data_IF_787266282970
#
_entry.id   IF_787266282970
#
_cell.length_a   1.000
_cell.length_b   1.000
_cell.length_c   1.000
_cell.angle_alpha   90.00
_cell.angle_beta   90.00
_cell.angle_gamma   90.00
#
_symmetry.space_group_name_H-M   'P 1'
#
loop_
_entity.id
_entity.type
_entity.pdbx_description
1 polymer ?
#
# COMPACT_ATOMS: atom_id res chain seq x y z
N UNK A 1 -7.17 -11.28 -16.44
CA UNK A 1 -8.01 -10.97 -15.96
C UNK A 1 -8.43 -12.47 -15.12
N UNK A 2 -8.36 -13.61 -15.91
CA UNK A 2 -8.21 -14.89 -14.88
C UNK A 2 -7.12 -14.76 -13.97
N UNK A 3 -5.65 -14.77 -14.39
CA UNK A 3 -4.54 -15.26 -13.66
C UNK A 3 -4.37 -14.33 -12.60
N UNK A 4 -5.07 -12.73 -12.65
CA UNK A 4 -4.87 -12.33 -11.15
C UNK A 4 -5.67 -12.37 -9.91
N UNK A 5 -7.12 -12.59 -10.76
CA UNK A 5 -7.99 -12.67 -9.78
C UNK A 5 -8.12 -13.80 -9.24
N UNK A 6 -7.87 -15.00 -10.54
CA UNK A 6 -7.51 -16.25 -9.60
C UNK A 6 -6.30 -16.62 -8.61
N UNK A 7 -5.21 -15.80 -9.18
CA UNK A 7 -3.97 -15.87 -8.08
C UNK A 7 -4.26 -15.16 -6.87
N UNK A 8 -5.14 -14.68 -6.67
CA UNK A 8 -5.38 -13.79 -5.38
C UNK A 8 -6.45 -14.47 -4.48
N UNK A 9 -7.16 -15.61 -5.41
CA UNK A 9 -8.41 -16.27 -4.70
C UNK A 9 -8.24 -17.46 -4.70
N UNK A 10 -7.04 -18.05 -5.78
CA UNK A 10 -6.20 -19.23 -5.69
C UNK A 10 -5.32 -19.46 -4.35
N UNK A 11 -4.77 -18.57 -4.02
CA UNK A 11 -3.61 -18.34 -3.16
C UNK A 11 -4.31 -18.52 -1.84
N UNK A 12 -5.39 -17.63 -1.65
CA UNK A 12 -6.42 -17.60 0.13
C UNK A 12 -7.18 -19.13 -0.11
N UNK A 13 -7.46 -19.57 -0.73
CA UNK A 13 -8.05 -21.05 -0.90
C UNK A 13 -6.85 -22.00 -0.22
N UNK A 14 -5.45 -21.72 -0.18
CA UNK A 14 -4.66 -22.98 0.06
C UNK A 14 -4.14 -22.36 1.29
N UNK A 15 -4.72 -21.96 1.67
CA UNK A 15 -4.12 -21.42 3.35
C UNK A 15 -5.25 -21.56 4.42
N UNK A 16 -6.08 -22.95 3.70
CA UNK A 16 -7.43 -23.35 4.07
C UNK A 16 -6.98 -24.93 4.27
N UNK A 17 -6.17 -25.08 4.55
CA UNK A 17 -5.56 -26.95 4.68
C UNK A 17 -4.62 -27.01 5.90
N UNK A 18 -5.11 -27.51 6.97
CA UNK A 18 -3.95 -28.24 8.02
C UNK A 18 -3.04 -29.51 7.13
N UNK A 19 -2.37 -29.27 7.27
CA UNK A 19 -1.13 -30.54 7.34
C UNK A 19 -0.10 -30.87 8.42
N UNK A 20 -1.09 -32.01 8.93
CA UNK A 20 -0.37 -33.05 10.07
C UNK A 20 0.88 -33.54 10.06
N UNK A 21 1.39 -33.87 10.79
CA UNK A 21 2.63 -34.73 11.33
C UNK A 21 4.22 -34.34 10.70
N UNK A 22 5.14 -34.80 11.62
CA UNK A 22 5.36 -35.37 13.23
C UNK A 22 6.35 -35.20 13.87
N UNK A 23 6.77 -35.86 14.82
CA UNK A 23 7.75 -35.43 15.82
C UNK A 23 9.49 -35.93 15.62
N UNK A 24 10.14 -36.21 16.98
CA UNK A 24 10.68 -35.29 17.77
C UNK A 24 12.33 -35.64 17.45
N UNK A 25 13.87 -35.23 17.69
CA UNK A 25 14.84 -35.44 17.91
C UNK A 25 15.67 -34.32 18.64
N UNK A 26 15.62 -33.96 19.64
CA UNK A 26 16.85 -35.38 20.72
C UNK A 26 17.88 -34.55 20.94
N UNK A 27 17.85 -34.77 22.36
CA UNK A 27 18.44 -33.88 23.50
C UNK A 27 20.60 -34.14 23.02
N UNK A 28 21.02 -32.74 22.77
CA UNK A 28 22.06 -33.27 22.87
C UNK A 28 23.23 -31.48 24.07
N UNK A 29 23.05 -31.94 25.24
CA UNK A 29 24.04 -31.30 26.36
C UNK A 29 25.40 -31.50 25.59
N UNK A 30 25.93 -29.46 25.84
CA UNK A 30 27.48 -29.78 25.56
C UNK A 30 27.70 -28.03 26.73
N UNK A 31 29.05 -28.84 27.17
CA UNK A 31 29.15 -27.54 28.74
C UNK A 31 29.67 -26.45 28.15
N UNK A 32 29.61 -25.61 29.23
CA UNK A 32 30.28 -24.06 29.70
C UNK A 32 31.55 -24.23 29.60
N UNK A 33 32.27 -23.13 28.82
CA UNK A 33 33.88 -22.93 28.93
C UNK A 33 33.47 -21.29 29.18
N UNK A 34 33.34 -20.19 30.21
CA UNK A 34 34.08 -18.81 29.80
C UNK A 34 35.21 -18.94 29.36
N UNK A 35 35.01 -17.58 28.63
CA UNK A 35 36.21 -16.61 28.96
C UNK A 35 35.63 -14.95 28.41
N UNK A 36 35.49 -14.21 28.68
CA UNK A 36 35.26 -13.12 28.96
C UNK A 36 35.25 -12.08 27.94
N UNK A 37 33.76 -11.24 28.10
CA UNK A 37 34.54 -9.71 28.24
C UNK A 37 34.27 -9.16 26.71
N UNK A 38 33.31 -9.32 26.02
CA UNK A 38 33.54 -8.07 24.61
C UNK A 38 31.49 -7.56 24.64
N UNK A 39 31.51 -6.39 24.84
CA UNK A 39 30.37 -5.40 24.10
C UNK A 39 29.70 -6.41 23.10
N UNK A 40 29.01 -7.31 23.07
CA UNK A 40 28.24 -8.06 22.08
C UNK A 40 27.53 -6.99 20.82
N UNK A 41 27.89 -6.31 19.83
CA UNK A 41 27.20 -5.60 19.28
C UNK A 41 26.01 -6.29 18.37
N UNK A 42 24.93 -6.46 19.08
CA UNK A 42 23.92 -7.09 18.68
C UNK A 42 23.68 -6.65 17.49
N UNK A 43 23.62 -8.17 16.46
CA UNK A 43 23.42 -7.81 15.06
C UNK A 43 22.14 -7.36 14.71
N UNK A 44 21.95 -6.52 13.65
CA UNK A 44 20.79 -5.71 13.21
C UNK A 44 19.88 -6.85 12.77
N UNK A 45 18.51 -6.93 12.71
CA UNK A 45 17.51 -8.10 12.02
C UNK A 45 18.08 -9.64 12.27
N UNK A 46 18.75 -10.00 13.53
CA UNK A 46 19.47 -11.48 13.87
C UNK A 46 18.14 -12.20 14.18
N UNK A 47 17.05 -11.63 14.82
CA UNK A 47 15.90 -12.17 15.55
C UNK A 47 14.67 -12.16 14.65
N UNK A 48 14.28 -13.35 14.03
CA UNK A 48 13.29 -14.21 13.32
C UNK A 48 12.02 -13.65 13.70
N UNK A 49 11.14 -11.98 14.02
CA UNK A 49 10.33 -12.21 15.16
C UNK A 49 10.24 -10.26 14.91
N UNK A 50 8.81 -9.50 15.40
CA UNK A 50 8.87 -8.78 15.35
C UNK A 50 7.70 -8.05 16.57
N UNK A 51 8.16 -6.66 16.99
CA UNK A 51 7.85 -6.20 18.08
C UNK A 51 6.62 -4.99 18.06
N UNK A 52 5.48 -4.79 18.59
CA UNK A 52 4.40 -3.88 18.48
C UNK A 52 4.79 -3.00 19.64
N UNK A 53 4.77 -1.35 18.71
CA UNK A 53 5.22 -0.64 20.49
C UNK A 53 3.74 0.65 19.99
N UNK A 54 3.43 1.48 20.80
CA UNK A 54 2.71 2.55 21.53
C UNK A 54 3.31 3.01 21.76
N UNK A 55 3.85 4.61 21.19
CA UNK A 55 4.14 5.98 21.71
C UNK A 55 3.46 6.02 23.15
N UNK A 56 4.01 6.32 24.10
CA UNK A 56 3.63 7.00 25.45
C UNK A 56 3.97 8.06 25.26
N UNK A 57 2.69 9.21 26.04
CA UNK A 57 2.52 10.75 26.11
C UNK A 57 3.31 10.79 27.54
N UNK A 58 3.16 10.27 28.58
CA UNK A 58 3.80 11.19 29.45
C UNK A 58 4.85 10.61 29.72
N UNK A 59 5.93 9.87 29.14
CA UNK A 59 7.51 9.68 28.89
C UNK A 59 7.79 10.13 27.79
N UNK A 60 7.29 10.17 26.83
CA UNK A 60 7.30 10.61 25.52
C UNK A 60 8.42 9.66 25.11
N UNK A 61 8.54 8.29 25.03
CA UNK A 61 9.63 6.73 25.10
C UNK A 61 7.98 5.90 24.30
N UNK A 62 8.09 5.39 23.37
CA UNK A 62 8.10 4.47 22.84
C UNK A 62 7.76 2.71 23.61
N UNK A 63 6.67 1.97 24.12
CA UNK A 63 6.03 1.41 24.66
C UNK A 63 6.15 0.17 23.92
N UNK A 64 6.84 -1.11 24.18
CA UNK A 64 6.60 -2.28 23.88
C UNK A 64 5.04 -2.92 24.19
N UNK A 65 3.74 -3.38 23.28
CA UNK A 65 2.30 -3.21 23.67
C UNK A 65 2.56 -4.78 24.14
N UNK A 66 3.71 -5.96 23.83
CA UNK A 66 3.66 -7.63 23.90
C UNK A 66 4.82 -7.76 24.90
N UNK A 67 4.94 -7.24 25.81
CA UNK A 67 5.68 -8.33 27.15
C UNK A 67 4.65 -8.25 28.23
N UNK A 68 4.38 -9.20 28.90
CA UNK A 68 3.77 -9.05 30.19
C UNK A 68 5.04 -9.44 31.06
N UNK A 69 5.98 -8.02 31.91
CA UNK A 69 7.38 -8.11 32.84
C UNK A 69 8.11 -7.51 31.88
N UNK A 70 7.95 -5.89 32.75
CA UNK A 70 8.85 -4.82 32.33
C UNK A 70 9.27 -3.86 31.36
N UNK A 71 9.38 -2.85 31.40
CA UNK A 71 9.53 -2.12 30.80
C UNK A 71 10.94 -1.34 30.59
N UNK A 72 11.44 -1.74 28.94
CA UNK A 72 12.94 -1.87 29.16
C UNK A 72 13.09 -1.13 27.79
N UNK A 73 14.01 0.08 28.16
CA UNK A 73 15.17 0.97 27.67
C UNK A 73 14.77 0.59 26.17
N UNK A 74 15.05 1.23 25.06
CA UNK A 74 14.81 1.23 23.69
C UNK A 74 16.57 1.14 23.34
N UNK A 75 17.19 0.01 23.25
CA UNK A 75 18.52 -0.14 22.44
C UNK A 75 18.49 -1.23 21.54
N UNK A 76 17.95 -2.40 22.07
CA UNK A 76 17.57 -3.91 21.70
C UNK A 76 16.96 -3.52 19.91
N UNK A 77 15.79 -2.54 19.30
CA UNK A 77 14.83 -3.22 18.81
C UNK A 77 15.47 -2.94 16.95
N UNK A 78 15.97 -2.76 16.69
CA UNK A 78 17.13 -3.33 15.53
C UNK A 78 17.63 -4.64 15.43
N UNK A 79 17.36 -5.94 16.70
CA UNK A 79 17.40 -7.32 16.02
C UNK A 79 16.52 -7.94 15.41
N UNK A 80 15.41 -6.84 16.01
CA UNK A 80 14.00 -7.30 14.90
C UNK A 80 14.09 -7.22 13.39
N UNK A 81 13.18 -8.45 13.10
CA UNK A 81 13.05 -8.12 11.51
C UNK A 81 12.18 -6.53 10.96
N UNK A 82 11.18 -6.31 11.64
CA UNK A 82 10.20 -4.72 11.30
C UNK A 82 10.03 -4.94 12.88
N UNK A 83 9.43 -3.50 12.99
CA UNK A 83 8.76 -2.76 14.00
C UNK A 83 7.63 -2.34 13.99
N UNK A 84 6.50 -2.70 14.20
CA UNK A 84 5.36 -2.10 14.11
C UNK A 84 5.00 -1.10 15.22
N UNK A 85 4.80 0.92 14.75
CA UNK A 85 4.95 1.37 15.86
C UNK A 85 3.19 2.00 15.35
N UNK A 86 2.29 2.60 17.00
CA UNK A 86 1.40 3.17 16.56
C UNK A 86 1.49 4.13 16.95
N UNK A 87 0.89 5.43 15.77
CA UNK A 87 1.18 6.67 15.78
C UNK A 87 -0.17 7.56 16.01
N UNK A 88 0.14 8.61 17.12
CA UNK A 88 -1.31 8.98 17.14
C UNK A 88 -1.13 10.33 16.28
N UNK A 89 -1.73 10.58 14.95
CA UNK A 89 -1.83 12.48 14.59
C UNK A 89 -2.23 12.63 15.42
N UNK A 90 -1.71 14.32 15.77
CA UNK A 90 -2.60 14.92 16.30
C UNK A 90 -3.66 15.48 16.61
N UNK A 91 -3.46 16.04 15.00
CA UNK A 91 -4.60 16.97 14.05
C UNK A 91 -6.33 15.73 14.36
N UNK A 92 -5.92 14.64 13.76
CA UNK A 92 -7.23 14.17 13.30
C UNK A 92 -7.86 13.09 14.61
N UNK A 93 -6.37 12.82 15.92
CA UNK A 93 -7.03 12.32 16.18
C UNK A 93 -6.76 10.47 16.27
N UNK A 94 -6.06 10.27 15.04
CA UNK A 94 -6.68 8.96 14.06
C UNK A 94 -5.33 8.12 14.75
N UNK A 95 -5.48 6.67 14.65
CA UNK A 95 -3.90 6.04 15.14
C UNK A 95 -4.02 5.45 13.62
N UNK A 96 -2.99 5.62 13.36
CA UNK A 96 -2.02 4.88 12.12
C UNK A 96 -0.87 3.83 12.50
N UNK A 97 -0.53 3.48 11.84
CA UNK A 97 0.38 1.67 12.50
C UNK A 97 1.04 1.81 11.69
N UNK A 98 2.49 2.29 11.32
CA UNK A 98 3.71 2.26 10.35
C UNK A 98 4.55 1.35 11.02
N UNK A 99 4.98 0.65 10.08
CA UNK A 99 5.75 -0.83 9.76
C UNK A 99 7.09 -0.14 9.32
N UNK A 100 8.54 -0.55 10.77
CA UNK A 100 9.83 0.05 10.48
C UNK A 100 10.46 -1.17 10.10
N UNK A 101 10.88 -1.12 8.64
CA UNK A 101 11.63 -2.27 8.34
C UNK A 101 13.28 -2.32 8.89
N UNK A 102 13.66 -3.17 9.78
CA UNK A 102 14.86 -3.15 10.17
C UNK A 102 15.92 -4.32 8.76
N UNK A 103 15.18 -5.71 8.43
CA UNK A 103 15.72 -6.49 8.04
C UNK A 103 15.94 -6.03 6.11
N UNK A 104 17.61 -5.75 6.07
CA UNK A 104 17.78 -5.16 4.68
C UNK A 104 17.42 -5.92 3.60
N UNK A 105 17.44 -7.45 3.46
CA UNK A 105 16.73 -8.51 2.52
C UNK A 105 15.16 -7.93 1.99
N UNK A 106 14.73 -7.80 3.17
CA UNK A 106 13.06 -7.26 3.44
C UNK A 106 12.75 -5.83 2.20
N UNK A 107 13.90 -5.00 3.04
CA UNK A 107 13.42 -3.64 2.22
C UNK A 107 13.99 -3.85 0.76
N UNK A 108 14.94 -4.86 0.28
CA UNK A 108 15.46 -4.70 -1.05
C UNK A 108 14.19 -5.31 -1.74
N UNK A 109 13.22 -6.56 -1.29
CA UNK A 109 12.10 -6.90 -1.91
C UNK A 109 10.93 -5.85 -2.10
N UNK A 110 11.00 -5.16 -0.94
CA UNK A 110 9.65 -4.06 -0.62
C UNK A 110 9.87 -3.03 -1.71
N UNK A 111 11.30 -2.45 -1.87
CA UNK A 111 11.70 -1.56 -2.75
C UNK A 111 11.42 -2.12 -4.36
N UNK A 112 11.43 -3.17 -4.62
CA UNK A 112 11.46 -3.98 -5.85
C UNK A 112 10.05 -3.78 -5.53
N UNK A 113 8.74 -4.48 -4.72
CA UNK A 113 7.89 -4.23 -4.91
C UNK A 113 6.79 -2.92 -5.26
N UNK A 114 7.70 -1.72 -4.76
CA UNK A 114 6.90 -0.55 -5.36
C UNK A 114 7.58 0.37 -5.51
N UNK A 115 8.47 0.42 -6.52
CA UNK A 115 9.60 0.89 -7.39
C UNK A 115 8.89 2.08 -8.09
N UNK A 116 7.58 1.73 -8.30
CA UNK A 116 6.37 2.60 -9.36
C UNK A 116 5.73 3.63 -8.35
N UNK A 117 5.96 3.36 -7.12
CA UNK A 117 4.83 3.77 -6.07
C UNK A 117 5.73 5.01 -5.47
N UNK A 118 5.26 6.51 -5.76
CA UNK A 118 5.58 7.52 -5.66
C UNK A 118 5.54 7.64 -4.36
N UNK A 119 3.94 7.36 -3.35
CA UNK A 119 3.69 7.85 -2.32
C UNK A 119 4.66 7.19 -1.53
N UNK A 120 5.47 6.36 -1.47
CA UNK A 120 6.08 5.32 -0.98
C UNK A 120 7.61 6.13 -0.92
N UNK A 121 8.38 5.89 0.08
CA UNK A 121 9.99 6.65 -0.35
C UNK A 121 10.72 5.50 0.58
N UNK A 122 11.27 4.69 0.18
CA UNK A 122 12.14 3.93 0.94
C UNK A 122 13.76 3.76 0.88
N UNK A 123 14.51 4.75 1.44
CA UNK A 123 15.20 5.37 1.67
C UNK A 123 16.27 4.81 3.04
N UNK A 124 17.23 4.39 2.66
CA UNK A 124 18.04 4.04 4.18
C UNK A 124 17.75 4.53 5.30
N UNK A 125 17.59 5.77 5.12
CA UNK A 125 17.29 6.77 6.45
C UNK A 125 15.78 6.64 6.90
N UNK A 126 14.66 6.11 6.30
CA UNK A 126 13.64 6.17 6.09
C UNK A 126 13.14 4.72 5.53
N UNK A 127 13.06 3.55 6.00
CA UNK A 127 12.72 2.27 6.16
C UNK A 127 11.13 2.08 6.28
N UNK A 128 10.39 3.01 6.65
CA UNK A 128 9.29 3.52 7.85
C UNK A 128 7.69 3.30 6.13
N UNK A 129 7.04 1.97 6.47
CA UNK A 129 5.43 1.90 5.41
C UNK A 129 4.42 1.48 6.47
N UNK A 130 3.21 2.78 6.16
CA UNK A 130 2.10 2.62 6.61
C UNK A 130 1.61 1.07 6.59
N UNK A 131 0.81 0.76 7.36
CA UNK A 131 0.40 -1.20 7.38
C UNK A 131 -0.65 -0.97 6.66
N UNK A 132 -1.47 -0.46 5.64
CA UNK A 132 -2.23 -0.28 5.10
C UNK A 132 -2.03 -0.10 4.31
N UNK A 133 -1.10 -0.09 3.52
CA UNK A 133 -0.46 0.16 2.24
C UNK A 133 0.32 -0.87 1.92
N UNK A 134 0.95 -1.14 2.99
CA UNK A 134 1.19 -2.77 2.97
C UNK A 134 0.44 -4.16 2.79
N UNK A 135 -1.06 -4.28 3.25
CA UNK A 135 -1.61 -4.69 2.57
C UNK A 135 -2.33 -5.00 1.29
N UNK A 136 -2.45 -3.89 0.41
CA UNK A 136 -2.55 -3.93 -0.71
C UNK A 136 -1.08 -4.39 -1.70
N UNK A 137 -0.08 -4.41 -1.10
CA UNK A 137 0.76 -5.41 -1.43
C UNK A 137 1.18 -6.37 -1.28
N UNK A 138 0.07 -7.39 -0.68
CA UNK A 138 0.07 -8.77 -0.06
C UNK A 138 0.11 -9.42 -1.28
N UNK A 139 -0.40 -9.43 -2.19
CA UNK A 139 0.06 -10.44 -3.48
C UNK A 139 1.02 -10.41 -3.87
N UNK A 140 1.40 -9.37 -4.00
CA UNK A 140 3.21 -9.28 -4.66
C UNK A 140 4.33 -9.66 -3.63
N UNK A 141 4.11 -9.76 -2.44
CA UNK A 141 4.90 -10.30 -1.77
C UNK A 141 4.53 -11.69 -1.67
N UNK A 142 3.30 -12.27 -1.69
CA UNK A 142 3.30 -13.45 -1.84
C UNK A 142 4.24 -14.35 -2.26
N UNK A 143 3.26 -13.66 -3.81
CA UNK A 143 4.75 -14.31 -5.49
C UNK A 143 5.87 -13.93 -5.24
N UNK A 144 6.73 -12.87 -4.43
CA UNK A 144 7.90 -13.33 -3.97
C UNK A 144 8.06 -13.95 -2.95
N UNK A 145 7.31 -14.07 -1.89
CA UNK A 145 7.59 -15.23 -0.57
C UNK A 145 7.57 -16.66 -0.97
N UNK A 146 7.28 -16.97 -2.22
CA UNK A 146 7.24 -18.87 -2.95
C UNK A 146 8.31 -19.16 -3.53
N UNK A 147 9.42 -18.34 -3.18
CA UNK A 147 11.29 -18.95 -3.63
C UNK A 147 11.59 -19.57 -2.41
N UNK A 148 11.05 -20.87 -2.02
CA UNK A 148 11.22 -21.20 -0.93
C UNK A 148 12.82 -22.07 -0.52
N UNK A 149 13.49 -21.30 -0.86
CA UNK A 149 14.90 -21.92 -1.17
C UNK A 149 16.47 -20.87 -0.46
N UNK A 150 15.38 -19.90 -0.49
CA UNK A 150 16.15 -18.98 -0.02
C UNK A 150 15.63 -18.08 1.32
N UNK A 151 17.31 -17.96 2.32
CA UNK A 151 16.87 -17.44 3.70
C UNK A 151 16.16 -16.07 3.39
N UNK A 152 16.01 -15.31 2.26
CA UNK A 152 15.53 -13.97 2.38
C UNK A 152 13.94 -14.55 2.56
N UNK A 153 13.02 -15.44 1.97
CA UNK A 153 11.86 -16.10 2.07
C UNK A 153 11.37 -16.14 3.47
N UNK A 154 11.90 -16.27 4.35
CA UNK A 154 11.55 -16.27 6.10
C UNK A 154 11.60 -14.97 6.41
N UNK A 155 12.32 -13.92 5.69
CA UNK A 155 11.74 -12.90 6.59
C UNK A 155 10.26 -11.80 5.62
N UNK A 156 10.23 -12.35 4.49
CA UNK A 156 8.95 -11.97 3.99
C UNK A 156 7.70 -12.87 4.41
N UNK A 157 7.94 -14.20 4.73
CA UNK A 157 7.05 -14.77 4.99
C UNK A 157 6.22 -14.29 6.06
N UNK A 158 7.60 -13.88 7.65
CA UNK A 158 6.75 -13.56 8.57
C UNK A 158 6.46 -11.95 8.21
N UNK A 159 6.50 -11.12 7.28
CA UNK A 159 5.71 -10.03 7.23
C UNK A 159 4.42 -10.58 6.99
N UNK A 160 4.36 -11.08 5.70
CA UNK A 160 2.90 -12.11 5.02
C UNK A 160 2.11 -13.02 6.65
N UNK A 161 2.42 -12.88 7.03
CA UNK A 161 1.95 -13.75 8.24
C UNK A 161 1.09 -12.04 9.25
N UNK A 162 2.21 -11.54 9.69
CA UNK A 162 1.53 -10.17 10.34
C UNK A 162 0.57 -9.27 10.27
N UNK A 163 0.74 -9.33 8.17
CA UNK A 163 -0.04 -8.48 8.01
C UNK A 163 -1.63 -9.48 7.40
N UNK A 164 -1.82 -10.55 7.02
CA UNK A 164 -2.80 -11.58 7.37
C UNK A 164 -3.32 -11.52 8.79
N UNK A 165 -2.37 -12.10 9.74
CA UNK A 165 -3.45 -12.16 10.95
C UNK A 165 -3.98 -10.56 11.35
N UNK A 166 -3.32 -9.33 10.75
CA UNK A 166 -3.66 -7.88 10.94
C UNK A 166 -5.33 -7.78 10.73
N UNK A 167 -4.99 -8.10 9.27
CA UNK A 167 -6.57 -7.69 8.10
C UNK A 167 -7.32 -9.47 7.78
N UNK A 168 -7.19 -10.00 8.71
CA UNK A 168 -8.00 -11.32 9.18
C UNK A 168 -9.78 -11.27 8.53
N UNK A 169 -10.28 -10.17 9.27
CA UNK A 169 -11.66 -9.73 9.45
C UNK A 169 -11.87 -8.77 8.73
N UNK A 170 -10.87 -7.93 8.30
CA UNK A 170 -10.77 -6.99 7.07
C UNK A 170 -11.20 -7.89 5.73
N UNK A 171 -10.53 -8.74 5.71
CA UNK A 171 -10.21 -9.37 4.28
C UNK A 171 -11.58 -10.76 4.58
N UNK A 172 -12.02 -11.39 5.35
CA UNK A 172 -13.62 -11.54 5.47
C UNK A 172 -13.94 -11.06 5.03
N UNK A 173 -14.54 -10.13 5.73
CA UNK A 173 -15.91 -8.82 4.78
C UNK A 173 -15.62 -8.51 3.23
N UNK A 174 -14.24 -8.50 3.15
CA UNK A 174 -14.23 -7.83 1.90
C UNK A 174 -14.07 -9.05 0.46
N UNK A 175 -13.84 -10.02 0.71
CA UNK A 175 -13.90 -10.88 -0.19
C UNK A 175 -15.73 -11.44 -0.69
N UNK A 176 -16.39 -11.40 0.23
CA UNK A 176 -18.11 -11.53 -0.62
C UNK A 176 -18.37 -10.13 -1.37
N UNK A 177 -17.75 -9.25 -0.79
CA UNK A 177 -18.35 -7.89 -1.71
C UNK A 177 -17.58 -7.97 -3.18
N UNK A 178 -16.05 -8.51 -3.19
CA UNK A 178 -15.34 -8.40 -4.36
C UNK A 178 -15.76 -9.37 -5.47
N UNK A 179 -16.35 -10.61 -4.90
CA UNK A 179 -17.01 -11.64 -5.54
C UNK A 179 -18.70 -10.99 -6.23
N UNK A 180 -19.05 -10.01 -5.74
CA UNK A 180 -20.54 -9.13 -6.15
C UNK A 180 -20.30 -8.05 -6.85
N UNK A 181 -18.94 -7.67 -7.19
CA UNK A 181 -18.25 -6.57 -7.77
C UNK A 181 -18.80 -5.31 -7.01
N UNK A 182 -19.25 -5.35 -5.24
CA UNK A 182 -19.32 -4.01 -4.53
C UNK A 182 -18.27 -4.28 -3.38
N UNK A 183 -18.51 -2.52 -3.00
CA UNK A 183 -17.80 -2.21 -1.82
C UNK A 183 -18.80 -1.45 -1.02
N UNK A 184 -17.90 -1.57 0.49
CA UNK A 184 -18.33 -0.42 0.98
C UNK A 184 -17.28 0.54 1.72
N UNK A 185 -17.97 1.95 2.19
CA UNK A 185 -17.18 2.74 2.11
C UNK A 185 -15.96 2.68 2.65
N UNK A 186 -16.01 1.88 4.13
CA UNK A 186 -14.76 1.71 5.11
C UNK A 186 -13.43 0.66 4.54
N UNK A 187 -14.27 0.18 3.55
CA UNK A 187 -12.83 -0.81 3.25
C UNK A 187 -12.61 -0.09 1.26
N UNK A 188 -12.94 1.11 1.23
CA UNK A 188 -12.48 1.69 -0.12
C UNK A 188 -10.94 1.50 -0.16
N UNK A 189 -10.54 2.03 0.86
CA UNK A 189 -9.13 1.85 0.59
C UNK A 189 -8.93 0.67 0.71
N UNK A 190 -9.01 -0.28 0.95
CA UNK A 190 -8.63 -1.74 0.10
C UNK A 190 -8.53 -1.90 -1.30
N UNK A 191 -9.59 -1.33 -2.42
CA UNK A 191 -9.19 -1.33 -3.59
C UNK A 191 -8.30 -0.80 -4.17
N UNK A 192 -7.83 0.45 -3.83
CA UNK A 192 -6.73 1.08 -4.72
C UNK A 192 -5.76 1.21 -3.74
N UNK A 193 -5.01 0.40 -4.69
CA UNK A 193 -3.28 0.23 -4.41
C UNK A 193 -2.58 1.13 -5.31
N UNK A 194 -1.55 1.62 -4.74
CA UNK A 194 -0.67 2.69 -5.65
C UNK A 194 -0.21 2.37 -6.68
N UNK A 195 -0.02 2.85 -7.67
CA UNK A 195 0.21 2.79 -8.85
C UNK A 195 -0.36 2.32 -10.17
N UNK A 196 -1.72 2.04 -9.62
CA UNK A 196 -2.88 1.23 -10.58
C UNK A 196 -3.40 2.46 -11.24
N UNK A 197 -4.17 2.10 -12.55
CA UNK A 197 -5.00 3.17 -12.80
C UNK A 197 -6.57 3.10 -12.67
N UNK A 198 -6.73 4.79 -12.38
CA UNK A 198 -8.09 4.77 -11.86
C UNK A 198 -8.90 5.51 -12.92
N UNK A 199 -10.37 4.97 -13.12
CA UNK A 199 -11.17 5.40 -13.69
C UNK A 199 -12.05 6.45 -13.21
N UNK A 200 -12.35 7.91 -13.93
CA UNK A 200 -12.97 8.63 -13.35
C UNK A 200 -13.59 9.79 -15.03
N UNK A 201 -14.60 10.00 -14.46
CA UNK A 201 -15.04 11.10 -15.49
C UNK A 201 -14.79 12.73 -15.16
N UNK A 202 -14.06 13.46 -16.34
CA UNK A 202 -13.52 15.01 -16.26
C UNK A 202 -14.73 15.43 -15.69
N UNK A 203 -14.75 16.74 -14.93
CA UNK A 203 -16.38 17.45 -14.38
C UNK A 203 -16.41 18.60 -15.69
N UNK A 204 -15.19 18.87 -16.36
CA UNK A 204 -15.63 20.12 -17.32
C UNK A 204 -16.12 19.14 -18.69
N UNK A 205 -15.54 18.67 -18.63
CA UNK A 205 -16.15 17.85 -20.47
C UNK A 205 -16.75 16.80 -20.64
N UNK A 206 -17.56 15.71 -19.22
CA UNK A 206 -17.87 14.89 -19.35
C UNK A 206 -17.24 13.95 -20.06
N UNK A 207 -15.88 13.69 -20.39
CA UNK A 207 -15.62 12.59 -20.68
C UNK A 207 -14.99 11.30 -20.36
N UNK A 208 -14.63 10.23 -19.95
CA UNK A 208 -14.00 9.35 -19.56
C UNK A 208 -12.44 9.57 -19.48
N UNK A 209 -11.66 9.41 -18.35
CA UNK A 209 -10.55 10.03 -17.77
C UNK A 209 -9.76 8.73 -17.05
N UNK A 210 -8.56 8.19 -17.12
CA UNK A 210 -7.73 7.58 -16.70
C UNK A 210 -6.57 8.07 -15.99
N UNK A 211 -6.46 8.15 -14.71
CA UNK A 211 -5.44 8.61 -13.67
C UNK A 211 -4.89 7.88 -13.11
N UNK A 212 -3.65 7.90 -12.34
CA UNK A 212 -2.81 6.72 -11.52
C UNK A 212 -3.10 7.28 -10.04
N UNK A 213 -3.42 6.03 -9.29
CA UNK A 213 -3.32 6.45 -8.10
C UNK A 213 -2.17 6.93 -7.01
N UNK A 214 -1.90 7.53 -6.38
CA UNK A 214 -0.60 7.47 -6.08
C UNK A 214 -0.88 7.31 -4.25
N UNK A 215 -2.18 8.01 -3.50
CA UNK A 215 -2.49 7.76 -2.59
C UNK A 215 -3.99 8.29 -1.99
N UNK A 216 -4.44 7.50 -1.03
CA UNK A 216 -5.66 8.15 -0.47
C UNK A 216 -5.49 8.12 0.96
N UNK A 217 -6.80 8.97 1.37
CA UNK A 217 -7.07 9.88 2.82
C UNK A 217 -8.01 9.74 3.21
N UNK A 218 -9.00 9.67 4.44
CA UNK A 218 -10.24 10.18 4.37
C UNK A 218 -10.16 11.28 4.88
N UNK A 219 -11.06 12.49 4.35
CA UNK A 219 -11.42 14.10 4.79
C UNK A 219 -12.50 14.28 5.01
N UNK A 220 -12.96 15.73 5.47
CA UNK A 220 -14.22 16.16 6.09
C UNK A 220 -14.13 17.62 5.14
N UNK A 221 -15.17 17.95 4.51
CA UNK A 221 -15.57 18.73 3.61
C UNK A 221 -16.09 19.99 4.90
N UNK A 222 -16.09 21.70 4.73
CA UNK A 222 -16.56 22.30 5.52
C UNK A 222 -18.13 22.30 5.78
N UNK A 223 -18.58 21.59 4.86
CA UNK A 223 -20.13 21.05 5.26
C UNK A 223 -20.77 19.74 6.23
N UNK A 224 -19.31 19.26 6.57
CA UNK A 224 -19.71 18.73 7.70
C UNK A 224 -19.16 16.26 6.52
N UNK A 225 -19.31 16.31 5.31
CA UNK A 225 -19.99 15.45 4.89
C UNK A 225 -18.09 15.18 4.38
N UNK A 226 -17.40 13.87 5.19
CA UNK A 226 -16.81 12.59 4.85
C UNK A 226 -16.68 12.41 3.14
N UNK A 227 -15.42 12.24 2.69
CA UNK A 227 -15.18 11.62 1.79
C UNK A 227 -13.65 10.96 1.18
N UNK A 228 -13.68 10.31 0.57
CA UNK A 228 -12.35 9.54 0.58
C UNK A 228 -11.67 10.06 -1.04
N UNK A 229 -10.34 11.13 -0.09
CA UNK A 229 -9.80 11.53 -1.12
C UNK A 229 -8.79 10.86 -1.85
N UNK A 230 -8.19 10.80 -3.02
CA UNK A 230 -7.64 9.91 -3.91
C UNK A 230 -6.99 11.14 -4.56
N UNK A 231 -5.42 11.24 -4.07
CA UNK A 231 -4.26 11.86 -4.87
C UNK A 231 -4.14 11.03 -5.65
N UNK A 232 -4.19 11.69 -7.03
CA UNK A 232 -3.61 10.89 -8.17
C UNK A 232 -3.06 11.82 -9.39
N UNK A 233 -2.51 11.08 -10.30
CA UNK A 233 -1.73 11.55 -11.17
C UNK A 233 -2.34 11.58 -12.73
N UNK A 234 -1.48 12.45 -13.82
CA UNK A 234 -2.12 12.15 -15.28
C UNK A 234 -1.22 12.76 -16.08
N UNK A 235 -0.85 12.28 -17.28
CA UNK A 235 0.23 13.41 -18.58
C UNK A 235 -0.88 14.49 -18.60
N UNK A 236 0.01 15.28 -19.08
CA UNK A 236 -0.63 16.86 -19.37
C UNK A 236 0.07 17.57 -20.23
N UNK A 237 -0.24 18.32 -21.78
CA UNK A 237 0.37 18.79 -22.24
C UNK A 237 -0.30 20.42 -22.42
N UNK A 238 0.65 20.79 -21.73
CA UNK A 238 0.22 22.95 -21.81
C UNK A 238 0.11 23.63 -22.92
N UNK A 239 0.82 22.65 -24.36
CA UNK A 239 0.94 23.32 -25.45
C UNK A 239 2.71 23.84 -25.74
N UNK A 240 3.69 23.81 -24.34
CA UNK A 240 4.76 24.13 -24.44
C UNK A 240 5.47 22.52 -24.14
N UNK A 241 5.14 22.02 -22.69
CA UNK A 241 6.10 21.19 -21.91
C UNK A 241 4.73 20.32 -22.13
N UNK A 242 5.19 18.70 -21.89
CA UNK A 242 4.44 17.79 -21.76
C UNK A 242 5.50 16.92 -20.48
N UNK A 243 4.09 16.82 -19.70
CA UNK A 243 4.32 17.06 -18.07
C UNK A 243 3.15 16.11 -17.46
N UNK A 244 3.78 15.30 -16.49
CA UNK A 244 2.62 14.91 -15.21
C UNK A 244 2.35 15.98 -14.38
N UNK A 245 0.76 16.17 -14.19
CA UNK A 245 -0.30 17.01 -13.18
C UNK A 245 -0.72 16.15 -12.51
N UNK A 246 -0.52 16.94 -11.20
CA UNK A 246 -1.49 16.72 -10.37
C UNK A 246 -2.83 16.53 -10.24
N UNK A 247 -3.90 15.62 -9.50
CA UNK A 247 -5.14 15.88 -9.53
C UNK A 247 -6.22 14.80 -8.50
N UNK A 248 -6.84 15.64 -7.89
CA UNK A 248 -7.18 14.91 -6.74
C UNK A 248 -8.50 14.09 -7.52
N UNK A 249 -9.09 13.34 -6.86
CA UNK A 249 -10.74 13.05 -6.99
C UNK A 249 -11.48 12.67 -5.83
N UNK A 250 -12.39 12.24 -5.72
CA UNK A 250 -12.85 12.26 -4.50
C UNK A 250 -14.55 11.53 -4.59
N UNK A 251 -13.97 10.02 -3.39
CA UNK A 251 -15.54 9.57 -3.66
C UNK A 251 -16.18 9.61 -2.07
N UNK A 252 -17.56 10.45 -2.51
CA UNK A 252 -18.60 10.95 -1.26
C UNK A 252 -18.89 9.40 -0.43
N UNK A 253 -19.11 9.97 0.75
CA UNK A 253 -19.27 9.01 1.89
C UNK A 253 -20.62 8.60 1.54
N UNK A 254 -20.82 7.38 1.44
CA UNK A 254 -21.82 6.39 1.07
C UNK A 254 -22.04 5.74 2.47
N UNK A 255 -23.36 4.60 2.37
CA UNK A 255 -24.12 3.95 2.99
C UNK A 255 -24.66 2.83 2.24
N UNK A 256 -24.01 1.81 3.00
CA UNK A 256 -24.30 0.32 2.70
C UNK A 256 -22.87 -0.17 1.69
N UNK A 257 -23.50 -1.55 0.46
CA UNK A 257 -22.90 -2.29 -0.10
C UNK A 257 -23.10 -1.29 -1.72
N UNK A 258 -21.83 -0.66 -2.45
CA UNK A 258 -22.65 0.38 -3.65
C UNK A 258 -21.42 -0.57 -4.84
N UNK A 259 -21.88 -0.61 -5.89
CA UNK A 259 -20.96 -1.58 -7.13
C UNK A 259 -20.05 -0.48 -7.08
N UNK A 260 -18.49 -1.03 -7.34
CA UNK A 260 -17.35 -0.23 -7.52
C UNK A 260 -17.90 0.72 -8.73
N UNK A 261 -18.44 0.30 -9.94
CA UNK A 261 -18.45 0.94 -11.30
C UNK A 261 -19.55 2.08 -11.19
N UNK A 262 -19.64 2.20 -10.39
CA UNK A 262 -20.91 3.36 -9.89
C UNK A 262 -20.34 4.26 -8.90
N UNK A 263 -19.13 4.25 -8.54
CA UNK A 263 -18.33 5.37 -7.45
C UNK A 263 -17.86 6.43 -8.41
N UNK A 264 -17.61 7.58 -8.36
CA UNK A 264 -17.15 8.61 -9.03
C UNK A 264 -15.79 8.32 -9.12
N UNK A 265 -14.92 7.68 -8.88
CA UNK A 265 -13.62 7.23 -9.11
C UNK A 265 -13.84 5.94 -8.57
N UNK A 266 -13.46 4.37 -9.41
CA UNK A 266 -12.73 2.98 -9.30
C UNK A 266 -11.15 3.19 -9.92
N UNK A 267 -11.10 1.85 -9.73
CA UNK A 267 -9.36 0.99 -10.49
C UNK A 267 -10.24 0.64 -11.62
N UNK A 268 -9.42 0.84 -12.47
CA UNK A 268 -10.04 0.75 -13.93
C UNK A 268 -10.22 -0.94 -14.19
N UNK A 269 -9.97 -1.44 -13.22
CA UNK A 269 -10.34 -3.31 -13.57
C UNK A 269 -11.31 -3.34 -13.39
N UNK A 270 -12.17 -2.78 -12.54
CA UNK A 270 -14.03 -2.83 -12.65
C UNK A 270 -14.88 -2.22 -13.45
N UNK A 271 -13.79 -1.95 -14.18
CA UNK A 271 -14.94 -0.85 -15.63
C UNK A 271 -15.88 -2.65 -16.45
N UNK A 272 -16.67 -2.08 -16.25
CA UNK A 272 -18.30 -3.07 -16.89
C UNK A 272 -17.48 -3.29 -18.58
N UNK A 273 -17.35 -2.62 -19.05
CA UNK A 273 -16.87 -2.60 -20.37
C UNK A 273 -14.91 -3.05 -20.55
N UNK A 274 -14.21 -4.66 -20.67
CA UNK A 274 -12.99 -5.07 -20.16
C UNK A 274 -12.20 -4.44 -21.47
N UNK A 275 -12.88 -4.54 -22.68
CA UNK A 275 -12.41 -3.95 -23.85
C UNK A 275 -12.11 -2.72 -23.66
N UNK A 276 -12.79 -1.69 -23.53
CA UNK A 276 -12.61 -0.15 -23.34
C UNK A 276 -11.54 0.17 -22.26
N UNK A 277 -11.38 -0.77 -20.93
CA UNK A 277 -10.48 -0.73 -20.23
C UNK A 277 -9.63 -1.13 -20.19
N UNK A 278 -8.85 -2.48 -21.67
CA UNK A 278 -8.00 -2.32 -22.10
C UNK A 278 -7.32 -2.05 -22.73
N UNK A 279 -8.04 -1.36 -23.94
CA UNK A 279 -7.65 0.05 -24.58
C UNK A 279 -7.33 1.43 -24.37
N UNK A 280 -7.76 1.47 -22.95
CA UNK A 280 -7.65 2.72 -22.34
C UNK A 280 -6.50 2.57 -21.76
N UNK A 281 -5.99 1.43 -21.05
CA UNK A 281 -5.02 0.88 -20.76
C UNK A 281 -3.69 0.64 -21.07
N UNK A 282 -3.72 0.25 -22.68
CA UNK A 282 -2.77 0.26 -23.72
C UNK A 282 -2.47 1.38 -24.27
N UNK A 283 -3.63 2.26 -24.19
CA UNK A 283 -2.95 3.48 -24.46
C UNK A 283 -2.53 4.81 -23.79
N UNK A 284 -2.60 4.25 -22.32
CA UNK A 284 -2.01 5.17 -21.14
C UNK A 284 -0.53 4.62 -21.05
N UNK A 285 -0.34 3.39 -20.83
CA UNK A 285 0.53 2.55 -20.56
C UNK A 285 1.93 3.16 -21.31
N UNK A 286 2.34 3.75 -22.54
CA UNK A 286 3.28 4.02 -22.90
C UNK A 286 3.51 5.39 -22.71
N UNK A 287 2.57 6.19 -22.55
CA UNK A 287 2.67 7.54 -22.05
C UNK A 287 3.77 7.76 -20.69
N UNK A 288 3.21 7.16 -19.80
CA UNK A 288 4.00 6.81 -18.57
C UNK A 288 4.82 5.84 -18.09
N UNK A 289 5.46 5.45 -19.20
CA UNK A 289 6.83 4.30 -19.69
C UNK A 289 7.76 5.09 -19.88
N UNK A 290 8.07 6.30 -20.65
CA UNK A 290 9.04 6.72 -21.34
C UNK A 290 10.12 7.13 -20.56
N UNK A 291 11.23 7.15 -21.17
CA UNK A 291 12.65 7.00 -20.47
C UNK A 291 12.99 9.18 -20.15
N UNK A 292 13.75 9.46 -19.19
CA UNK A 292 14.03 10.86 -19.70
C UNK A 292 14.71 10.94 -20.81
N UNK A 293 14.59 12.10 -21.50
CA UNK A 293 15.04 12.87 -22.94
C UNK A 293 14.51 12.32 -24.31
N UNK A 294 13.26 11.58 -24.28
CA UNK A 294 12.37 11.39 -25.46
C UNK A 294 12.14 12.64 -25.95
N UNK A 295 11.71 12.97 -27.63
CA UNK A 295 10.69 13.99 -27.81
C UNK A 295 9.48 13.50 -28.14
N UNK A 296 8.16 14.63 -27.69
CA UNK A 296 6.83 13.77 -28.33
C UNK A 296 6.75 13.82 -29.50
N UNK A 297 5.84 13.10 -30.11
CA UNK A 297 4.77 13.31 -30.92
C UNK A 297 3.36 13.68 -30.43
N UNK A 298 3.21 14.65 -30.99
CA UNK A 298 1.48 15.05 -30.55
C UNK A 298 0.53 14.66 -31.01
N UNK A 299 -0.47 13.96 -29.81
CA UNK A 299 -1.82 13.46 -30.01
C UNK A 299 -2.24 14.19 -31.67
N UNK A 300 -3.26 13.24 -32.00
CA UNK A 300 -4.56 13.97 -33.04
C UNK A 300 -5.26 15.31 -32.35
N UNK A 301 -5.16 16.49 -32.98
CA UNK A 301 -5.94 17.40 -32.48
C UNK A 301 -7.42 17.40 -32.27
N UNK A 302 -8.16 16.44 -32.04
CA UNK A 302 -9.29 16.25 -32.07
C UNK A 302 -9.95 16.39 -30.23
N UNK A 303 -8.61 16.12 -29.36
CA UNK A 303 -8.54 16.17 -28.00
C UNK A 303 -8.38 17.71 -27.13
N UNK A 304 -7.93 18.67 -27.97
CA UNK A 304 -7.12 20.32 -27.82
C UNK A 304 -8.32 21.40 -28.43
N UNK A 305 -9.22 21.23 -26.96
CA UNK A 305 -9.42 23.08 -27.74
C UNK A 305 -9.44 23.13 -25.89
N UNK A 306 -8.97 24.48 -25.58
CA UNK A 306 -8.63 25.29 -24.31
C UNK A 306 -9.96 25.47 -24.70
N UNK A 307 -10.49 25.42 -22.67
CA UNK A 307 -11.79 26.24 -22.19
C UNK A 307 -12.08 27.38 -22.35
N UNK A 308 -13.61 27.86 -22.89
CA UNK A 308 -12.99 29.04 -23.07
C UNK A 308 -13.35 30.41 -21.65
N UNK A 309 -12.43 30.79 -21.29
CA UNK A 309 -12.84 32.09 -20.81
C UNK A 309 -13.83 31.69 -19.40
N UNK A 310 -13.19 31.90 -17.73
CA UNK A 310 -14.18 32.68 -16.94
C UNK A 310 -12.93 33.70 -16.00
N UNK A 311 -13.20 35.04 -16.45
CA UNK A 311 -13.28 35.91 -16.01
C UNK A 311 -12.65 36.36 -14.23
N UNK A 312 -11.86 37.01 -13.99
CA UNK A 312 -10.64 37.57 -13.35
C UNK A 312 -11.84 38.90 -13.45
N UNK A 313 -12.14 39.05 -11.68
CA UNK A 313 -12.61 40.63 -11.80
C UNK A 313 -11.75 41.57 -11.47
N UNK A 314 -11.90 42.67 -12.38
CA UNK A 314 -11.05 43.78 -12.18
C UNK A 314 -10.61 44.52 -10.75
N UNK A 315 -9.53 44.85 -10.80
CA UNK A 315 -8.93 45.90 -9.76
C UNK A 315 -9.49 47.38 -9.59
N UNK A 316 -10.01 47.53 -8.89
CA UNK A 316 -10.05 49.03 -8.26
C UNK A 316 -9.80 49.11 -6.97
#
# INVERSE_FOLDING_TARGET
MEQLQQLFMDILRQAKQPSESSEPIGDVKSEKCKDKGGNEVKARASKLEYKRTRWDKDNSKYKIVESVGEDKVLDDLDQYVFVARKQLDRMTNETKTFVNIKSEVLLEVLREIVRDVRAISLREDKSSIERNFLYNFLPDLEKKGKNHGDPRSKHVDLLIGYIKETYASTTQSLLPLLKRGEITYDLLWTIFKPGIFVYSTCPGTGKPRCVIFDAGEEKMKMNGIKYFSLDCRYLDFDGEVFGEAGTQLEVVRFHGPRPIHDLEAFPLDHHPNKSDAHEISHRLRPQFLRPEGAAYSPLPRSCLRPSPGRNCPDLH
#
